data_IF_083979613591
#
_entry.id   IF_083979613591
#
_cell.length_a   1.000
_cell.length_b   1.000
_cell.length_c   1.000
_cell.angle_alpha   90.00
_cell.angle_beta   90.00
_cell.angle_gamma   90.00
#
_symmetry.space_group_name_H-M   'P 1'
#
loop_
_entity.id
_entity.type
_entity.pdbx_description
1 polymer ?
#
# COMPACT_ATOMS: atom_id res chain seq x y z
N UNK A 1 -16.99 14.14 7.53
CA UNK A 1 -17.37 12.30 8.02
C UNK A 1 -18.99 12.38 7.81
N UNK A 2 -19.55 12.20 6.68
CA UNK A 2 -20.94 11.92 6.51
C UNK A 2 -21.30 9.98 6.25
N UNK A 3 -22.20 10.02 7.09
CA UNK A 3 -22.92 8.89 7.13
C UNK A 3 -24.26 8.52 6.75
N UNK A 4 -24.61 7.93 5.63
CA UNK A 4 -25.86 8.18 4.86
C UNK A 4 -26.39 6.62 5.33
N UNK A 5 -27.88 6.00 5.50
CA UNK A 5 -28.69 5.38 4.55
C UNK A 5 -29.27 5.67 2.96
N UNK A 6 -28.52 4.54 2.12
CA UNK A 6 -29.14 5.08 1.18
C UNK A 6 -30.71 4.28 0.98
N UNK A 7 -30.43 3.16 1.20
CA UNK A 7 -31.74 2.43 1.20
C UNK A 7 -31.86 1.11 2.60
N UNK A 8 -32.42 0.14 2.80
CA UNK A 8 -32.54 -0.91 3.83
C UNK A 8 -31.05 -2.00 3.76
N UNK A 9 -30.73 -1.66 2.84
CA UNK A 9 -29.57 -2.45 2.80
C UNK A 9 -28.21 -1.74 2.79
N UNK A 10 -28.48 -0.83 2.53
CA UNK A 10 -27.25 0.13 1.56
C UNK A 10 -26.88 0.99 2.60
N UNK A 11 -25.41 1.61 2.81
CA UNK A 11 -25.16 2.88 3.34
C UNK A 11 -23.98 3.40 2.85
N UNK A 12 -23.85 4.63 3.38
CA UNK A 12 -22.77 5.02 2.26
C UNK A 12 -21.77 6.16 3.32
N UNK A 13 -20.82 6.43 3.06
CA UNK A 13 -19.99 7.09 3.88
C UNK A 13 -18.64 7.78 3.01
N UNK A 14 -18.64 9.21 3.48
CA UNK A 14 -17.60 9.88 2.90
C UNK A 14 -16.36 10.47 4.01
N UNK A 15 -15.18 9.85 3.57
CA UNK A 15 -14.03 10.49 4.37
C UNK A 15 -13.33 11.49 3.63
N UNK A 16 -12.82 12.88 4.54
CA UNK A 16 -11.45 13.41 3.73
C UNK A 16 -10.41 13.54 4.86
N UNK A 17 -9.46 12.87 4.69
CA UNK A 17 -8.29 12.91 5.78
C UNK A 17 -6.60 13.61 4.30
N UNK A 18 -6.09 12.86 4.51
CA UNK A 18 -5.15 12.54 3.55
C UNK A 18 -5.48 12.49 1.98
N UNK A 19 -6.42 11.52 1.94
CA UNK A 19 -6.43 11.12 1.03
C UNK A 19 -8.31 11.04 1.07
N UNK A 20 -9.43 11.48 0.20
CA UNK A 20 -10.26 11.48 0.07
C UNK A 20 -10.78 10.11 -0.42
N UNK A 21 -11.86 9.31 0.72
CA UNK A 21 -12.30 8.45 0.59
C UNK A 21 -13.81 8.10 0.80
N UNK A 22 -14.50 7.51 -0.02
CA UNK A 22 -15.79 7.03 0.05
C UNK A 22 -16.10 5.27 0.03
N UNK A 23 -17.19 5.35 1.22
CA UNK A 23 -17.28 3.60 1.55
C UNK A 23 -18.92 3.67 1.37
N UNK A 24 -19.42 2.38 0.11
CA UNK A 24 -20.45 1.86 0.31
C UNK A 24 -20.37 0.29 1.26
N UNK A 25 -21.39 0.46 2.09
CA UNK A 25 -21.92 -0.41 3.18
C UNK A 25 -23.07 -1.48 2.41
N UNK A 26 -23.22 -2.86 1.84
CA UNK A 26 -24.02 -3.79 1.62
C UNK A 26 -24.07 -4.67 2.26
N UNK A 27 -25.81 -4.43 2.86
CA UNK A 27 -26.03 -6.10 4.07
C UNK A 27 -26.69 -6.98 3.05
N UNK A 28 -26.56 -8.28 2.99
CA UNK A 28 -27.13 -8.80 2.51
C UNK A 28 -29.06 -9.41 3.27
N UNK A 29 -29.44 -9.35 2.37
CA UNK A 29 -30.97 -9.85 2.66
C UNK A 29 -31.34 -10.56 3.65
N UNK A 30 -30.36 -12.16 3.96
CA UNK A 30 -30.30 -12.41 5.37
C UNK A 30 -29.79 -12.25 6.40
N UNK A 31 -29.09 -10.73 6.61
CA UNK A 31 -28.04 -10.18 7.68
C UNK A 31 -27.22 -11.14 7.74
N UNK A 32 -26.45 -12.17 6.90
CA UNK A 32 -25.39 -12.75 6.93
C UNK A 32 -24.15 -12.36 6.51
N UNK A 33 -24.24 -11.35 5.74
CA UNK A 33 -22.63 -11.13 4.65
C UNK A 33 -22.97 -9.35 4.82
N UNK A 34 -21.39 -8.59 5.31
CA UNK A 34 -21.83 -7.57 4.95
C UNK A 34 -20.33 -7.02 3.48
N UNK A 35 -20.94 -6.01 2.76
CA UNK A 35 -19.77 -5.95 1.75
C UNK A 35 -19.10 -4.65 2.22
N UNK A 36 -18.15 -4.16 2.19
CA UNK A 36 -17.78 -2.88 2.07
C UNK A 36 -16.55 -2.55 0.85
N UNK A 37 -16.97 -1.62 -0.07
CA UNK A 37 -16.77 -0.95 -1.22
C UNK A 37 -16.22 0.20 -0.86
N UNK A 38 -14.74 0.33 -0.81
CA UNK A 38 -13.59 1.41 -0.62
C UNK A 38 -13.73 2.37 -1.95
N UNK A 39 -13.70 3.69 -2.37
CA UNK A 39 -13.19 4.16 -3.22
C UNK A 39 -11.84 5.11 -3.09
N UNK A 40 -11.04 5.10 -3.48
CA UNK A 40 -9.74 5.74 -2.54
C UNK A 40 -9.88 6.78 -4.20
N UNK A 41 -9.68 8.30 -3.38
CA UNK A 41 -9.49 9.62 -4.41
C UNK A 41 -8.59 10.31 -3.92
N UNK A 42 -7.69 10.91 -5.49
CA UNK A 42 -7.23 11.86 -5.53
C UNK A 42 -7.61 13.04 -7.03
N UNK A 43 -7.16 14.07 -6.30
CA UNK A 43 -8.34 15.27 -7.12
C UNK A 43 -9.60 15.21 -7.57
N UNK A 44 -10.23 13.94 -7.46
CA UNK A 44 -11.57 13.18 -7.65
C UNK A 44 -11.51 12.56 -8.92
N UNK A 45 -10.21 11.50 -9.17
CA UNK A 45 -9.53 10.75 -9.89
C UNK A 45 -10.26 9.31 -8.97
N UNK A 46 -10.94 7.87 -8.90
CA UNK A 46 -10.13 7.04 -8.31
C UNK A 46 -9.18 6.24 -8.26
N UNK A 47 -8.05 5.98 -7.19
CA UNK A 47 -6.85 5.83 -7.54
C UNK A 47 -6.66 4.18 -6.93
N UNK A 48 -7.87 3.68 -6.39
CA UNK A 48 -7.62 2.27 -5.59
C UNK A 48 -9.02 2.12 -5.30
N UNK A 49 -9.75 0.69 -5.58
CA UNK A 49 -10.80 0.24 -5.22
C UNK A 49 -10.40 -1.18 -4.22
N UNK A 50 -11.16 -0.99 -2.63
CA UNK A 50 -11.26 -2.35 -1.95
C UNK A 50 -12.25 -2.71 -1.48
N UNK A 51 -12.14 -4.04 -1.69
CA UNK A 51 -13.70 -4.69 -1.58
C UNK A 51 -13.32 -5.82 -0.36
N UNK A 52 -14.01 -5.33 0.35
CA UNK A 52 -14.14 -6.27 1.79
C UNK A 52 -15.03 -7.13 2.40
N UNK A 53 -15.14 -7.97 2.44
CA UNK A 53 -16.43 -9.21 2.92
C UNK A 53 -16.42 -9.54 4.64
N UNK A 54 -17.50 -9.71 5.01
CA UNK A 54 -17.64 -9.85 6.55
C UNK A 54 -18.74 -10.82 6.61
N UNK A 55 -18.31 -11.91 7.59
CA UNK A 55 -19.58 -12.56 8.17
C UNK A 55 -19.80 -12.10 9.55
N UNK A 56 -20.97 -12.13 9.97
CA UNK A 56 -21.85 -11.85 10.93
C UNK A 56 -21.54 -12.94 11.80
N UNK A 57 -20.91 -12.08 13.18
CA UNK A 57 -21.02 -13.22 14.06
C UNK A 57 -21.40 -13.37 15.41
N UNK A 58 -22.72 -11.65 15.10
CA UNK A 58 -23.29 -12.08 16.87
C UNK A 58 -25.25 -11.72 15.95
N UNK A 59 -26.38 -12.43 16.78
CA UNK A 59 -27.76 -11.86 16.32
C UNK A 59 -27.80 -10.50 16.18
N UNK A 60 -28.39 -10.33 15.16
CA UNK A 60 -29.01 -9.07 14.66
C UNK A 60 -29.33 -8.63 13.74
N UNK A 61 -29.32 -7.50 13.00
CA UNK A 61 -30.29 -7.58 11.59
C UNK A 61 -29.40 -5.92 11.33
N UNK A 62 -29.47 -5.72 10.28
CA UNK A 62 -29.13 -4.45 9.16
C UNK A 62 -28.08 -4.48 9.47
N UNK A 63 -27.40 -3.51 9.66
CA UNK A 63 -25.88 -2.87 9.72
C UNK A 63 -25.20 -3.23 10.89
N UNK A 64 -26.04 -2.67 12.05
CA UNK A 64 -25.38 -3.15 13.48
C UNK A 64 -25.10 -4.16 13.72
N UNK A 65 -24.21 -4.90 14.68
CA UNK A 65 -23.95 -6.23 15.42
C UNK A 65 -22.26 -6.21 14.96
N UNK A 66 -21.64 -7.51 15.37
CA UNK A 66 -20.76 -7.65 15.32
C UNK A 66 -20.06 -8.70 13.91
N UNK A 67 -18.81 -8.22 13.14
CA UNK A 67 -18.69 -8.50 11.90
C UNK A 67 -16.91 -9.00 12.10
N UNK A 68 -17.44 -10.50 10.89
CA UNK A 68 -15.36 -10.70 11.13
C UNK A 68 -15.41 -11.26 9.37
N UNK A 69 -14.18 -10.26 9.15
CA UNK A 69 -13.62 -10.23 7.97
C UNK A 69 -13.38 -11.54 7.42
N UNK A 70 -13.53 -11.88 5.99
CA UNK A 70 -13.26 -13.54 5.34
C UNK A 70 -12.79 -13.13 4.31
N UNK A 71 -13.03 -12.12 3.64
CA UNK A 71 -11.94 -12.11 1.78
C UNK A 71 -11.63 -10.49 2.38
N UNK A 72 -10.89 -9.96 1.58
CA UNK A 72 -10.60 -8.76 0.85
C UNK A 72 -10.20 -8.41 -0.76
N UNK A 73 -10.34 -7.20 -1.05
CA UNK A 73 -9.25 -7.62 -3.05
C UNK A 73 -9.59 -6.05 -2.98
N UNK A 74 -8.20 -6.14 -3.09
CA UNK A 74 -7.39 -4.77 -3.74
C UNK A 74 -7.16 -4.12 -4.86
N UNK A 75 -8.18 -3.76 -5.65
CA UNK A 75 -8.13 -3.27 -7.30
C UNK A 75 -7.44 -1.67 -7.00
N UNK A 76 -6.00 -2.31 -7.85
CA UNK A 76 -5.28 -0.53 -7.84
C UNK A 76 -5.38 -0.06 -9.25
N UNK A 77 -6.20 0.55 -9.20
CA UNK A 77 -6.61 1.53 -10.87
C UNK A 77 -5.57 2.36 -11.25
N UNK A 78 -4.92 2.80 -10.67
CA UNK A 78 -3.44 3.81 -11.21
C UNK A 78 -2.64 3.26 -10.51
N UNK A 79 -2.19 1.95 -11.39
CA UNK A 79 -1.06 1.05 -11.00
C UNK A 79 0.77 2.00 -10.64
N UNK A 80 1.04 2.11 -9.58
CA UNK A 80 2.37 2.54 -9.48
C UNK A 80 3.30 1.69 -10.19
N UNK A 81 4.65 1.76 -10.85
CA UNK A 81 5.75 1.34 -11.32
C UNK A 81 6.82 1.74 -10.39
N UNK A 82 7.54 0.73 -9.88
CA UNK A 82 9.07 0.98 -9.77
C UNK A 82 10.24 0.83 -10.89
N UNK A 83 10.52 2.00 -11.48
CA UNK A 83 11.93 2.13 -11.94
C UNK A 83 12.97 1.59 -11.30
N UNK A 84 14.00 0.55 -11.41
CA UNK A 84 15.69 -0.14 -10.38
C UNK A 84 15.91 0.12 -11.79
N UNK A 85 17.27 0.91 -11.34
CA UNK A 85 18.53 0.92 -12.10
C UNK A 85 19.90 1.02 -11.40
N UNK A 86 21.06 0.16 -12.24
CA UNK A 86 22.21 0.54 -11.48
C UNK A 86 22.44 1.78 -10.97
N UNK A 87 23.34 1.82 -9.82
CA UNK A 87 23.51 3.35 -9.54
C UNK A 87 25.14 3.53 -9.38
N UNK A 88 25.78 3.84 -10.09
CA UNK A 88 27.43 3.66 -10.48
C UNK A 88 28.03 2.17 -10.19
N UNK A 89 28.67 1.95 -9.60
CA UNK A 89 29.44 0.60 -9.38
C UNK A 89 28.74 -0.35 -8.28
N UNK A 90 28.20 0.09 -7.56
CA UNK A 90 28.00 -0.52 -6.32
C UNK A 90 26.42 -0.22 -5.50
N UNK A 91 25.31 0.34 -6.42
CA UNK A 91 24.08 0.79 -6.11
C UNK A 91 23.01 0.89 -6.87
N UNK A 92 22.01 1.36 -6.41
CA UNK A 92 20.47 1.22 -6.87
C UNK A 92 20.20 3.03 -7.15
N UNK A 93 19.08 2.67 -7.91
CA UNK A 93 18.23 3.88 -8.44
C UNK A 93 17.13 3.54 -8.20
N UNK A 94 16.04 4.11 -7.45
CA UNK A 94 14.93 3.76 -7.36
C UNK A 94 14.02 5.19 -7.61
N UNK A 95 13.25 4.95 -8.73
CA UNK A 95 12.35 5.41 -8.77
C UNK A 95 10.68 5.67 -8.89
N UNK A 96 9.80 5.42 -8.14
CA UNK A 96 8.72 5.60 -8.02
C UNK A 96 7.60 6.31 -8.87
N UNK A 97 7.08 5.94 -10.13
CA UNK A 97 6.10 5.71 -10.84
C UNK A 97 4.47 6.21 -10.22
N UNK A 98 3.78 6.98 -10.90
CA UNK A 98 4.22 8.32 -11.29
C UNK A 98 4.60 9.97 -10.42
N UNK A 99 4.66 9.68 -9.15
CA UNK A 99 5.07 10.29 -8.24
C UNK A 99 6.92 10.93 -8.75
N UNK A 100 7.22 10.55 -9.59
CA UNK A 100 8.90 10.53 -9.87
C UNK A 100 10.03 11.01 -8.79
N UNK A 101 9.61 9.69 -7.55
CA UNK A 101 10.22 10.17 -6.44
C UNK A 101 11.43 9.31 -6.79
N UNK A 102 12.57 9.75 -6.60
CA UNK A 102 13.59 8.83 -6.80
C UNK A 102 14.69 8.84 -5.96
N UNK A 103 15.41 7.96 -5.45
CA UNK A 103 16.53 7.87 -4.66
C UNK A 103 17.29 6.73 -4.86
N UNK A 104 18.84 7.88 -5.38
CA UNK A 104 20.01 6.89 -5.35
C UNK A 104 21.01 6.69 -4.04
N UNK A 105 21.44 5.77 -4.07
CA UNK A 105 22.06 4.26 -3.10
C UNK A 105 23.03 3.87 -3.47
N UNK A 106 23.90 3.83 -2.59
CA UNK A 106 24.92 2.86 -2.34
C UNK A 106 24.53 1.78 -1.08
N UNK A 107 25.14 0.28 -1.68
CA UNK A 107 24.90 -0.50 -0.60
C UNK A 107 25.44 -0.26 0.71
N UNK A 108 25.64 0.31 1.08
CA UNK A 108 26.61 1.02 2.08
C UNK A 108 26.18 0.81 3.28
N UNK A 109 24.90 0.55 3.44
CA UNK A 109 24.05 0.54 4.44
C UNK A 109 24.05 2.12 4.93
N UNK A 110 24.29 3.33 4.11
CA UNK A 110 24.08 5.15 4.63
C UNK A 110 22.90 4.94 4.20
N UNK A 111 22.28 6.09 4.84
CA UNK A 111 21.04 6.66 4.78
C UNK A 111 21.39 7.96 3.38
N UNK A 112 20.39 8.07 2.41
CA UNK A 112 20.11 9.00 0.99
C UNK A 112 19.14 8.93 0.96
N UNK A 113 19.15 10.97 0.80
CA UNK A 113 17.62 11.51 0.63
C UNK A 113 16.88 11.47 -0.61
N UNK A 114 15.81 11.07 -0.47
CA UNK A 114 14.90 10.85 -2.01
C UNK A 114 14.69 12.26 -2.49
N UNK A 115 14.50 12.12 -3.69
CA UNK A 115 14.40 13.46 -4.63
C UNK A 115 12.80 13.41 -5.04
N UNK A 116 12.11 14.00 -5.41
CA UNK A 116 11.29 14.78 -6.01
C UNK A 116 11.29 15.92 -7.19
N UNK A 117 10.22 16.18 -8.02
CA UNK A 117 10.03 16.84 -8.75
C UNK A 117 10.65 18.52 -8.18
N UNK A 118 10.04 18.74 -6.88
CA UNK A 118 10.56 19.82 -5.85
C UNK A 118 11.07 19.76 -5.06
N UNK A 119 12.33 19.27 -5.59
CA UNK A 119 13.45 18.86 -4.46
C UNK A 119 13.56 18.01 -3.48
N UNK A 120 14.44 17.83 -2.73
CA UNK A 120 14.88 16.89 -1.96
C UNK A 120 13.31 16.65 -0.60
N UNK A 121 13.22 15.19 -0.14
CA UNK A 121 11.79 15.35 0.22
C UNK A 121 12.10 15.06 1.72
N UNK A 122 11.26 15.18 3.00
CA UNK A 122 11.90 14.74 3.76
C UNK A 122 11.64 13.42 4.09
N UNK A 123 12.25 12.50 3.39
CA UNK A 123 12.24 11.14 2.83
C UNK A 123 13.38 10.64 2.85
N UNK A 124 14.05 9.35 3.19
CA UNK A 124 15.28 8.97 2.48
C UNK A 124 15.66 6.93 2.71
N UNK A 125 15.78 6.74 1.91
CA UNK A 125 16.65 4.99 2.45
C UNK A 125 17.59 4.79 2.61
N UNK A 126 18.08 3.49 2.92
CA UNK A 126 19.31 3.26 2.76
C UNK A 126 19.18 1.39 2.74
N UNK A 127 20.16 1.14 1.64
CA UNK A 127 20.07 -0.42 1.11
C UNK A 127 21.42 -1.07 1.58
N UNK A 128 21.50 -2.51 1.99
CA UNK A 128 22.47 -3.50 2.11
C UNK A 128 22.05 -4.17 0.96
N UNK A 129 22.87 -4.72 0.46
CA UNK A 129 23.03 -5.76 0.09
C UNK A 129 23.44 -7.36 0.34
N UNK A 130 22.55 -8.59 0.89
CA UNK A 130 22.67 -9.66 1.54
C UNK A 130 23.23 -10.80 0.46
N UNK A 131 22.86 -10.72 -0.50
CA UNK A 131 23.18 -11.85 -1.43
C UNK A 131 23.40 -11.00 -2.72
N UNK A 132 23.79 -11.95 -3.88
CA UNK A 132 23.45 -11.29 -5.51
C UNK A 132 21.96 -11.39 -5.32
N UNK A 133 21.05 -11.60 -5.10
CA UNK A 133 19.48 -11.24 -5.35
C UNK A 133 18.63 -10.90 -4.70
N UNK A 134 19.13 -10.48 -3.21
CA UNK A 134 18.71 -9.92 -2.11
C UNK A 134 19.23 -8.39 -1.72
N UNK A 135 18.43 -7.28 -1.54
CA UNK A 135 18.71 -6.57 -0.41
C UNK A 135 17.94 -5.94 0.80
N UNK A 136 18.61 -5.72 1.71
CA UNK A 136 17.96 -5.44 2.74
C UNK A 136 17.29 -3.35 2.45
N UNK A 137 16.32 -2.87 2.53
CA UNK A 137 16.23 -1.64 2.71
C UNK A 137 15.36 -1.16 4.14
N UNK A 138 15.88 0.23 4.69
CA UNK A 138 15.67 0.74 5.51
C UNK A 138 14.54 1.95 4.92
N UNK A 139 13.31 2.62 5.53
CA UNK A 139 12.56 3.48 5.07
C UNK A 139 12.80 4.78 6.18
N UNK A 140 13.21 6.51 5.83
CA UNK A 140 12.94 7.26 7.06
C UNK A 140 12.32 8.47 6.38
N UNK A 141 11.26 8.65 7.65
CA UNK A 141 10.51 9.98 7.13
C UNK A 141 11.03 10.87 8.36
N UNK A 142 11.17 11.61 7.91
CA UNK A 142 11.81 13.26 9.10
C UNK A 142 13.21 12.62 9.52
N UNK A 143 13.88 11.59 9.09
CA UNK A 143 15.16 10.97 9.91
C UNK A 143 14.42 10.01 11.08
N UNK A 144 13.14 9.38 11.08
CA UNK A 144 12.76 8.19 11.99
C UNK A 144 12.41 7.31 11.00
N UNK A 145 13.04 6.00 11.30
CA UNK A 145 12.71 5.04 10.93
C UNK A 145 11.11 4.71 10.74
N UNK A 146 10.48 4.55 9.57
CA UNK A 146 9.62 4.27 8.89
C UNK A 146 8.75 2.49 8.89
N UNK A 147 10.03 2.55 8.65
CA UNK A 147 9.69 0.70 7.90
C UNK A 147 10.90 -0.24 7.22
N UNK A 148 11.13 -1.23 7.07
CA UNK A 148 11.80 -2.13 6.40
C UNK A 148 11.40 -2.83 5.09
N UNK A 149 12.15 -3.19 4.64
CA UNK A 149 11.34 -4.40 3.56
C UNK A 149 12.72 -5.10 2.90
N UNK A 150 12.71 -6.12 2.76
CA UNK A 150 13.85 -7.42 2.23
C UNK A 150 13.06 -7.43 0.26
N UNK A 151 14.03 -7.36 -0.18
CA UNK A 151 13.62 -7.57 -2.18
C UNK A 151 14.64 -8.52 -2.03
N UNK A 152 14.10 -9.49 -3.08
CA UNK A 152 14.37 -10.55 -3.55
C UNK A 152 14.06 -10.73 -4.83
N UNK A 153 14.60 -10.89 -5.49
CA UNK A 153 14.79 -11.03 -7.16
C UNK A 153 14.93 -12.58 -7.31
N UNK A 154 14.00 -13.08 -8.46
CA UNK A 154 14.11 -14.40 -8.75
C UNK A 154 15.13 -14.98 -9.59
N UNK A 155 15.76 -16.02 -9.47
CA UNK A 155 17.18 -16.62 -10.20
C UNK A 155 16.57 -16.14 -11.91
N UNK A 156 15.65 -16.22 -12.31
CA UNK A 156 15.19 -16.18 -13.75
C UNK A 156 15.40 -14.90 -14.16
N UNK A 157 15.31 -13.82 -13.15
CA UNK A 157 15.12 -12.38 -13.08
C UNK A 157 14.01 -11.77 -13.78
N UNK A 158 12.54 -12.32 -13.57
CA UNK A 158 11.41 -12.13 -14.18
C UNK A 158 10.61 -11.64 -13.15
N UNK A 159 10.79 -11.83 -12.01
CA UNK A 159 9.95 -11.51 -10.65
C UNK A 159 10.99 -10.41 -9.51
N UNK A 160 10.10 -10.10 -8.85
CA UNK A 160 10.80 -9.62 -7.41
C UNK A 160 9.50 -9.17 -6.96
N UNK A 161 9.87 -10.08 -5.55
CA UNK A 161 9.21 -9.95 -4.27
C UNK A 161 9.82 -8.98 -3.50
N UNK A 162 8.76 -8.40 -2.37
CA UNK A 162 9.34 -7.91 -1.79
C UNK A 162 8.32 -7.98 -0.55
N UNK A 163 9.24 -8.30 0.87
CA UNK A 163 8.14 -8.17 2.09
C UNK A 163 8.65 -7.01 2.69
N UNK A 164 7.64 -6.51 3.00
CA UNK A 164 7.88 -4.83 3.95
C UNK A 164 7.13 -5.48 5.32
N UNK A 165 7.84 -4.20 6.33
CA UNK A 165 7.31 -4.68 7.67
C UNK A 165 7.36 -2.92 8.27
N UNK A 166 6.42 -2.14 8.32
CA UNK A 166 6.23 -1.03 9.12
C UNK A 166 6.18 -1.03 10.70
N UNK A 167 7.08 0.16 10.81
CA UNK A 167 7.25 0.17 12.29
C UNK A 167 6.21 0.48 13.45
N UNK A 168 4.68 0.89 12.49
CA UNK A 168 3.60 1.12 13.32
C UNK A 168 2.74 -0.28 13.08
N UNK A 169 3.33 -1.30 12.28
CA UNK A 169 2.29 -2.55 12.36
C UNK A 169 3.01 -3.67 12.80
N UNK A 170 2.76 -5.00 13.51
CA UNK A 170 3.26 -5.99 13.99
C UNK A 170 3.33 -6.94 12.47
N UNK A 171 2.37 -6.66 11.97
CA UNK A 171 2.32 -7.59 10.51
C UNK A 171 3.27 -6.93 9.21
N UNK A 172 3.93 -8.03 8.44
CA UNK A 172 4.12 -7.72 7.25
C UNK A 172 3.35 -7.98 6.35
N UNK A 173 3.29 -7.41 4.99
CA UNK A 173 3.13 -7.66 3.58
C UNK A 173 3.79 -8.37 3.20
N UNK A 174 3.22 -8.95 1.45
CA UNK A 174 4.49 -9.10 0.51
C UNK A 174 3.66 -8.82 -0.56
N UNK A 175 4.67 -8.00 -1.89
CA UNK A 175 4.03 -7.90 -2.95
C UNK A 175 5.38 -8.74 -3.73
N UNK A 176 4.27 -9.31 -4.80
CA UNK A 176 5.46 -9.91 -6.11
C UNK A 176 4.80 -9.19 -7.27
N UNK A 177 5.96 -8.25 -7.70
CA UNK A 177 5.80 -7.46 -8.86
C UNK A 177 6.74 -8.49 -10.22
N UNK A 178 5.99 -8.43 -11.55
CA UNK A 178 6.69 -9.30 -12.83
C UNK A 178 7.30 -7.77 -13.17
N UNK A 179 8.62 -8.20 -13.80
CA UNK A 179 9.37 -7.46 -14.84
C UNK A 179 8.68 -7.23 -16.02
N UNK A 180 8.81 -6.07 -16.43
CA UNK A 180 7.85 -5.62 -17.51
C UNK A 180 9.24 -5.30 -18.93
#
# INVERSE_FOLDING_TARGET
MSFVKVDDHTWHMDRVDSRTMSRVYTVSPDDQKLTLVDEFKDANEITERNITQYHRTSPGKSIYGQWKSFSMEIEVLKPESIVIQPFEKNGLSITELPEEVRTDMYFDGKEYRSQGPGGPLARSRSARRTNPYTIEMEYQDKGELSGTQECTVSKDGKTLTTTGKPVTSPVSFTSVWDKK
#
